data_IF_635084185260
#
_entry.id   IF_635084185260
#
_cell.length_a   1.000
_cell.length_b   1.000
_cell.length_c   1.000
_cell.angle_alpha   90.00
_cell.angle_beta   90.00
_cell.angle_gamma   90.00
#
_symmetry.space_group_name_H-M   'P 1'
#
loop_
_entity.id
_entity.type
_entity.pdbx_description
1 polymer ?
#
# COMPACT_ATOMS: atom_id res chain seq x y z
N UNK A 1 25.26 -2.25 12.82
CA UNK A 1 23.38 -2.22 13.31
C UNK A 1 22.91 -2.99 12.16
N UNK A 2 21.76 -4.36 12.69
CA UNK A 2 21.17 -4.68 11.91
C UNK A 2 19.90 -3.71 12.12
N UNK A 3 19.46 -3.05 10.26
CA UNK A 3 18.52 -2.35 10.83
C UNK A 3 17.27 -2.96 10.91
N UNK A 4 16.78 -2.33 12.17
CA UNK A 4 15.46 -2.39 12.87
C UNK A 4 14.59 -2.97 11.49
N UNK A 5 13.80 -3.99 11.84
CA UNK A 5 12.50 -4.73 11.06
C UNK A 5 11.41 -4.14 10.82
N UNK A 6 11.33 -3.52 10.21
CA UNK A 6 10.00 -2.49 9.30
C UNK A 6 8.98 -2.77 9.00
N UNK A 7 7.92 -2.37 9.20
CA UNK A 7 6.61 -2.65 8.38
C UNK A 7 6.26 -1.75 7.53
N UNK A 8 6.30 -2.09 6.59
CA UNK A 8 6.25 -1.61 5.45
C UNK A 8 5.12 -1.37 4.37
N UNK A 9 4.41 -0.65 3.84
CA UNK A 9 2.98 -0.51 3.32
C UNK A 9 3.22 0.06 1.86
N UNK A 10 3.13 -0.60 0.94
CA UNK A 10 3.44 -0.16 -0.54
C UNK A 10 1.76 0.25 -1.25
N UNK A 11 1.32 1.53 -1.16
CA UNK A 11 0.41 1.98 -1.59
C UNK A 11 0.31 2.42 -2.98
N UNK A 12 -0.58 1.82 -4.20
CA UNK A 12 -0.82 2.41 -5.74
C UNK A 12 -1.93 2.26 -6.01
N UNK A 13 -2.46 3.18 -7.13
CA UNK A 13 -3.71 3.13 -7.41
C UNK A 13 -3.33 1.67 -8.62
N UNK A 14 -2.94 1.99 -9.24
CA UNK A 14 -2.92 1.10 -11.11
C UNK A 14 -2.24 -0.46 -10.74
N UNK A 15 -3.09 -1.71 -10.55
CA UNK A 15 -1.71 -3.19 -10.35
C UNK A 15 -1.85 -3.07 -11.21
N UNK A 16 -1.86 -2.39 -12.58
CA UNK A 16 -1.32 -3.07 -13.80
C UNK A 16 -0.35 -1.81 -14.27
N UNK A 17 0.44 -2.47 -15.01
CA UNK A 17 1.93 -1.84 -15.74
C UNK A 17 3.54 -1.38 -15.08
N UNK A 18 3.88 -0.73 -15.36
CA UNK A 18 5.17 -0.71 -15.09
C UNK A 18 5.36 -0.16 -13.20
N UNK A 19 4.70 0.59 -12.50
CA UNK A 19 4.10 0.04 -11.14
C UNK A 19 4.40 -1.17 -10.37
N UNK A 20 3.14 -1.75 -10.81
CA UNK A 20 3.21 -3.23 -10.52
C UNK A 20 4.19 -4.14 -10.04
N UNK A 21 5.09 -3.95 -11.71
CA UNK A 21 6.43 -4.85 -11.58
C UNK A 21 7.62 -4.49 -10.71
N UNK A 22 7.79 -3.18 -10.53
CA UNK A 22 8.34 -2.25 -9.97
C UNK A 22 8.16 -2.35 -8.11
N UNK A 23 7.01 -2.68 -7.88
CA UNK A 23 6.92 -2.93 -6.63
C UNK A 23 6.66 -4.34 -6.40
N UNK A 24 6.96 -5.45 -7.12
CA UNK A 24 6.79 -6.34 -6.83
C UNK A 24 8.22 -6.79 -6.97
N UNK A 25 9.15 -6.18 -7.58
CA UNK A 25 10.57 -6.07 -6.95
C UNK A 25 11.07 -5.81 -6.08
N UNK A 26 10.25 -4.64 -5.22
CA UNK A 26 10.49 -3.64 -4.24
C UNK A 26 10.39 -5.01 -2.92
N UNK A 27 8.99 -5.74 -2.89
CA UNK A 27 8.68 -6.57 -2.22
C UNK A 27 9.35 -7.80 -1.86
N UNK A 28 10.00 -8.35 -2.84
CA UNK A 28 11.19 -9.40 -3.13
C UNK A 28 12.73 -8.83 -2.48
N UNK A 29 12.86 -7.73 -2.55
CA UNK A 29 14.32 -6.91 -1.92
C UNK A 29 13.97 -6.94 -0.73
N UNK A 30 12.73 -6.34 -0.55
CA UNK A 30 12.64 -5.56 1.32
C UNK A 30 11.72 -7.25 2.22
N UNK A 31 11.84 -8.08 1.75
CA UNK A 31 11.27 -9.58 1.67
C UNK A 31 12.33 -10.31 2.26
N UNK A 32 13.49 -10.19 1.29
CA UNK A 32 14.62 -10.99 1.20
C UNK A 32 15.61 -9.83 2.72
N UNK A 33 15.36 -8.87 3.04
CA UNK A 33 15.63 -8.11 4.06
C UNK A 33 15.01 -8.38 4.95
N UNK A 34 14.08 -9.21 5.51
CA UNK A 34 13.40 -9.24 6.68
C UNK A 34 12.34 -8.47 7.02
N UNK A 35 12.08 -7.63 6.38
CA UNK A 35 11.10 -6.35 6.69
C UNK A 35 10.06 -7.34 6.11
N UNK A 36 8.36 -6.56 6.98
CA UNK A 36 7.04 -6.88 6.75
C UNK A 36 6.68 -6.47 5.68
N UNK A 37 6.33 -6.73 4.86
CA UNK A 37 5.59 -5.96 3.68
C UNK A 37 3.98 -5.98 3.28
N UNK A 38 3.22 -5.02 2.88
CA UNK A 38 2.12 -4.71 2.89
C UNK A 38 1.96 -4.53 1.68
N UNK A 39 0.55 -4.57 0.91
CA UNK A 39 0.16 -3.93 -0.41
C UNK A 39 -1.30 -3.29 -0.02
N UNK A 40 -1.28 -2.13 -0.81
CA UNK A 40 -2.53 -1.51 -0.54
C UNK A 40 -2.76 -0.57 -1.86
N UNK A 41 -3.77 -1.43 -2.72
CA UNK A 41 -4.07 -0.85 -4.06
C UNK A 41 -5.47 -1.31 -4.63
N UNK A 42 -5.76 -0.62 -5.80
CA UNK A 42 -7.25 -0.49 -6.21
C UNK A 42 -7.81 -1.94 -6.94
N UNK A 43 -8.81 -1.88 -6.33
CA UNK A 43 -9.67 -3.39 -6.90
C UNK A 43 -10.60 -3.17 -7.76
N UNK A 44 -10.44 -1.94 -9.03
CA UNK A 44 -11.48 -1.80 -10.00
C UNK A 44 -10.84 -1.94 -11.12
N UNK A 45 -9.52 -1.71 -10.86
CA UNK A 45 -8.33 -2.22 -11.38
C UNK A 45 -7.45 -3.49 -11.90
N UNK A 46 -7.11 -4.43 -12.58
CA UNK A 46 -6.24 -5.48 -12.81
C UNK A 46 -7.10 -6.35 -13.24
N UNK A 47 -6.45 -7.65 -14.21
CA UNK A 47 -7.17 -8.61 -14.43
C UNK A 47 -6.19 -9.59 -14.24
N UNK A 48 -7.38 -11.13 -14.76
CA UNK A 48 -6.48 -12.58 -14.65
C UNK A 48 -4.96 -12.43 -14.44
N UNK A 49 -4.41 -12.02 -15.16
CA UNK A 49 -2.89 -11.94 -14.87
C UNK A 49 -2.46 -10.98 -13.71
N UNK A 50 -2.85 -9.90 -13.48
CA UNK A 50 -2.19 -9.66 -12.43
C UNK A 50 -3.09 -10.18 -10.93
N UNK A 51 -3.81 -10.69 -10.85
CA UNK A 51 -3.91 -11.90 -9.90
C UNK A 51 -3.05 -12.56 -9.65
N UNK A 52 -2.76 -13.69 -11.03
CA UNK A 52 -1.69 -14.74 -10.52
C UNK A 52 -0.46 -14.23 -10.17
N UNK A 53 -0.22 -12.31 -10.74
CA UNK A 53 0.99 -12.20 -10.19
C UNK A 53 1.57 -11.90 -8.56
N UNK A 54 0.04 -11.19 -8.56
CA UNK A 54 -0.39 -11.24 -6.74
C UNK A 54 -0.31 -12.29 -6.18
N UNK A 55 -0.57 -13.59 -6.51
CA UNK A 55 -0.55 -14.89 -5.63
C UNK A 55 1.05 -15.19 -5.85
N UNK A 56 1.64 -15.21 -6.72
CA UNK A 56 3.30 -15.47 -6.54
C UNK A 56 3.80 -14.46 -5.44
N UNK A 57 3.39 -13.61 -5.34
CA UNK A 57 4.19 -12.70 -4.06
C UNK A 57 2.95 -12.59 -2.76
N UNK A 58 2.35 -13.54 -2.35
CA UNK A 58 1.19 -13.64 -1.24
C UNK A 58 1.62 -14.01 -0.33
N UNK A 59 2.70 -14.90 -0.19
CA UNK A 59 3.65 -15.56 0.65
C UNK A 59 5.06 -14.47 1.37
N UNK A 60 4.47 -13.33 0.31
CA UNK A 60 5.77 -13.01 0.90
C UNK A 60 5.14 -11.56 1.91
N UNK A 61 3.83 -11.28 1.49
CA UNK A 61 2.94 -9.87 2.38
C UNK A 61 2.39 -10.44 3.45
N UNK A 62 3.87 -10.34 4.54
CA UNK A 62 3.38 -10.54 5.71
C UNK A 62 2.46 -9.83 6.49
N UNK A 63 1.82 -8.58 5.90
CA UNK A 63 1.29 -7.63 6.37
C UNK A 63 -0.28 -7.59 5.58
N UNK A 64 0.09 -8.56 4.32
CA UNK A 64 -1.21 -9.09 3.68
C UNK A 64 -1.57 -8.06 2.55
N UNK A 65 -2.48 -8.55 1.48
CA UNK A 65 -3.09 -7.62 0.36
C UNK A 65 -4.17 -6.98 0.85
N UNK A 66 -4.53 -5.46 0.23
CA UNK A 66 -5.69 -5.11 0.83
C UNK A 66 -6.13 -4.33 -0.65
N UNK A 67 -7.33 -5.05 -0.91
CA UNK A 67 -7.45 -3.90 -2.09
C UNK A 67 -9.15 -3.32 -1.60
N UNK A 68 -8.78 -2.23 -2.43
CA UNK A 68 -10.56 -1.61 -2.00
C UNK A 68 -10.81 -0.67 -3.58
N UNK A 69 -11.68 -0.33 -3.72
CA UNK A 69 -12.64 0.71 -5.52
C UNK A 69 -11.64 1.69 -4.43
N UNK A 70 -10.99 2.12 -5.68
CA UNK A 70 -10.14 3.35 -5.46
C UNK A 70 -10.44 4.45 -6.63
N UNK A 71 -12.33 5.18 -6.25
CA UNK A 71 -12.59 5.83 -7.61
C UNK A 71 -11.84 6.66 -7.83
N UNK A 72 -11.95 8.02 -8.64
CA UNK A 72 -11.35 9.02 -9.37
C UNK A 72 -11.40 10.50 -8.49
N UNK A 73 -13.40 10.40 -7.40
CA UNK A 73 -13.83 10.92 -6.97
C UNK A 73 -14.15 10.34 -5.64
N UNK A 74 -13.84 10.93 -4.30
CA UNK A 74 -13.89 10.48 -3.34
C UNK A 74 -15.59 10.82 -2.76
N UNK A 75 -16.58 9.47 -2.68
CA UNK A 75 -17.96 9.67 -2.56
C UNK A 75 -18.22 9.39 -0.84
N UNK A 76 -19.08 10.39 -0.74
CA UNK A 76 -19.42 9.96 0.49
C UNK A 76 -19.94 8.27 1.12
N UNK A 77 -19.78 7.60 0.45
CA UNK A 77 -19.96 6.00 0.38
C UNK A 77 -18.36 5.43 0.64
N UNK A 78 -17.80 6.29 -0.16
CA UNK A 78 -15.94 5.31 0.11
C UNK A 78 -15.42 5.79 1.46
N UNK A 79 -16.39 6.54 2.58
CA UNK A 79 -16.15 6.53 3.73
C UNK A 79 -15.66 5.83 4.74
N UNK A 80 -16.68 4.39 5.05
CA UNK A 80 -17.21 3.40 4.90
C UNK A 80 -16.10 1.92 4.54
N UNK A 81 -15.61 2.24 3.49
CA UNK A 81 -14.15 1.58 2.42
C UNK A 81 -12.94 2.77 3.59
N UNK A 82 -12.64 3.46 3.28
CA UNK A 82 -11.88 3.79 4.14
C UNK A 82 -11.55 3.61 5.24
N UNK A 83 -12.59 3.99 6.52
CA UNK A 83 -12.81 3.61 7.70
C UNK A 83 -12.33 2.05 8.13
N UNK A 84 -12.57 1.60 7.36
CA UNK A 84 -12.56 0.03 7.52
C UNK A 84 -11.07 -0.42 7.07
N UNK A 85 -10.36 0.43 6.01
CA UNK A 85 -9.29 0.31 5.62
C UNK A 85 -7.99 0.89 6.76
N UNK A 86 -8.29 2.42 7.01
CA UNK A 86 -7.76 2.63 7.92
C UNK A 86 -8.20 2.22 9.54
N UNK A 87 -8.83 1.15 10.28
CA UNK A 87 -8.97 0.45 11.18
C UNK A 87 -7.84 -0.66 10.68
N UNK A 88 -7.31 -0.98 9.70
CA UNK A 88 -6.44 -2.36 9.37
C UNK A 88 -5.44 -1.64 9.76
N UNK A 89 -5.11 -0.87 8.72
CA UNK A 89 -3.73 0.03 9.20
C UNK A 89 -3.27 0.20 10.54
N UNK A 90 -4.39 0.36 11.19
CA UNK A 90 -3.94 1.00 12.09
C UNK A 90 -3.68 -0.41 13.67
N UNK A 91 -4.36 -1.41 13.17
CA UNK A 91 -4.15 -2.92 13.86
C UNK A 91 -2.85 -3.44 13.37
N UNK A 92 -2.26 -3.31 12.02
CA UNK A 92 -0.85 -3.46 11.02
C UNK A 92 0.26 -2.39 11.88
N UNK A 93 0.36 -0.93 12.07
CA UNK A 93 1.14 -0.21 12.87
C UNK A 93 2.18 -0.23 11.94
N UNK A 94 1.91 -0.02 10.64
CA UNK A 94 2.97 0.73 9.72
C UNK A 94 3.77 1.50 9.99
N UNK A 95 5.39 1.33 9.89
CA UNK A 95 6.31 1.78 9.98
C UNK A 95 6.41 3.19 8.78
N UNK A 96 6.41 2.79 7.60
CA UNK A 96 6.46 3.31 6.09
C UNK A 96 4.91 2.98 5.16
N UNK A 97 4.50 4.60 5.14
CA UNK A 97 3.50 3.75 3.93
C UNK A 97 4.69 4.80 2.26
N UNK A 98 4.83 3.56 1.51
CA UNK A 98 5.40 3.94 0.31
C UNK A 98 4.65 4.20 -0.68
N UNK A 99 4.07 5.09 -1.17
CA UNK A 99 3.10 5.80 -2.31
C UNK A 99 3.81 5.73 -3.38
N UNK A 100 3.41 5.04 -4.59
CA UNK A 100 3.62 4.73 -5.86
C UNK A 100 2.58 6.05 -6.53
N UNK A 101 3.20 6.74 -7.40
CA UNK A 101 2.18 7.69 -8.33
C UNK A 101 1.36 8.74 -7.67
N UNK A 102 0.89 9.90 -8.21
CA UNK A 102 -0.02 11.35 -8.13
C UNK A 102 -0.76 10.77 -6.95
N UNK A 103 -1.72 9.72 -6.89
CA UNK A 103 -3.17 8.99 -6.83
C UNK A 103 -2.90 8.14 -5.65
N UNK A 104 -1.27 7.48 -5.30
CA UNK A 104 -1.40 6.30 -4.22
C UNK A 104 -0.95 7.02 -3.21
N UNK A 105 -0.06 8.66 -4.33
CA UNK A 105 0.09 9.34 -2.54
C UNK A 105 -0.69 10.25 -2.15
N UNK A 106 -1.87 10.88 -2.57
CA UNK A 106 -3.15 11.26 -2.13
C UNK A 106 -3.92 10.51 -0.97
N UNK A 107 -4.01 9.26 -1.55
CA UNK A 107 -4.65 8.29 -0.34
C UNK A 107 -3.99 7.86 0.67
N UNK A 108 -2.17 7.66 0.95
CA UNK A 108 -1.51 7.80 1.05
C UNK A 108 -1.12 9.07 2.53
N UNK A 109 -1.01 10.20 1.79
CA UNK A 109 -1.61 11.23 2.50
C UNK A 109 -2.40 11.57 3.68
N UNK A 110 -3.83 10.90 2.92
CA UNK A 110 -4.97 10.95 4.03
C UNK A 110 -5.27 10.31 4.88
N UNK A 111 -4.53 8.97 4.18
CA UNK A 111 -4.35 7.63 5.65
C UNK A 111 -3.60 7.83 6.66
N UNK A 112 -2.33 8.19 6.31
CA UNK A 112 -1.51 8.94 7.14
C UNK A 112 -1.29 9.96 7.74
N UNK A 113 -2.36 11.24 7.55
CA UNK A 113 -2.89 12.04 8.28
C UNK A 113 -3.14 12.09 9.43
N UNK A 114 -4.29 11.38 9.26
CA UNK A 114 -5.67 10.17 10.26
C UNK A 114 -4.91 9.51 11.15
N UNK A 115 -4.10 8.79 10.70
CA UNK A 115 -3.52 7.53 11.69
C UNK A 115 -1.77 8.49 12.45
N UNK A 116 -1.47 9.98 11.83
CA UNK A 116 -1.03 10.41 12.73
C UNK A 116 -1.32 11.38 13.92
N UNK A 117 -2.74 11.74 13.28
CA UNK A 117 -3.91 12.48 14.33
C UNK A 117 -4.15 11.20 15.62
N UNK A 118 -4.15 9.79 15.11
CA UNK A 118 -4.41 9.16 15.87
C UNK A 118 -3.22 8.28 16.43
N UNK A 119 -2.37 9.27 16.49
CA UNK A 119 -0.74 8.98 17.39
C UNK A 119 0.30 7.60 17.10
N UNK A 120 0.21 7.33 15.50
CA UNK A 120 0.90 6.84 14.93
C UNK A 120 2.02 7.49 14.32
N UNK A 121 3.22 6.82 14.50
CA UNK A 121 4.66 7.38 13.89
C UNK A 121 4.84 6.87 12.30
N UNK A 122 4.00 7.12 11.66
CA UNK A 122 4.48 6.51 10.08
C UNK A 122 5.05 7.37 9.23
N UNK A 123 6.15 7.19 8.95
CA UNK A 123 6.86 7.82 7.97
C UNK A 123 6.00 7.71 6.68
N UNK A 124 6.35 8.55 5.78
CA UNK A 124 5.92 8.79 4.29
C UNK A 124 7.18 8.76 3.28
N UNK A 125 6.73 7.64 2.52
CA UNK A 125 8.04 8.52 0.85
C UNK A 125 6.70 8.26 -0.11
N UNK A 126 7.09 9.25 -0.83
CA UNK A 126 5.90 9.67 -1.92
C UNK A 126 7.47 9.69 -3.28
N UNK A 127 7.10 8.60 -3.99
CA UNK A 127 8.08 8.50 -5.13
C UNK A 127 6.64 9.19 -6.74
N UNK A 128 7.37 10.47 -7.27
CA UNK A 128 6.11 10.54 -8.02
C UNK A 128 6.82 9.87 -9.39
N UNK A 129 5.59 9.14 -9.76
CA UNK A 129 5.67 8.64 -11.06
C UNK A 129 5.00 9.32 -11.89
N UNK A 130 5.31 10.28 -12.99
CA UNK A 130 4.51 11.21 -13.73
C UNK A 130 4.64 10.16 -15.09
N UNK A 131 3.17 10.34 -15.31
CA UNK A 131 2.44 10.44 -16.57
C UNK A 131 1.28 10.76 -16.82
#
# INVERSE_FOLDING_TARGET
MPDDKLRIIHCFRSPVGGIFRHVRDLVDIHSAQGHEIGIFCDSLTGGAHEERLFEEIRPKLALGLTRIPMRRAITPGDLAAFYKSYKHFKQLQPDVLHSHGAKGGAYARVIGSVLRVSGSGVARLYCPHGG
#
